data_IF_471573420274
#
_entry.id   IF_471573420274
#
_cell.length_a   1.000
_cell.length_b   1.000
_cell.length_c   1.000
_cell.angle_alpha   90.00
_cell.angle_beta   90.00
_cell.angle_gamma   90.00
#
_symmetry.space_group_name_H-M   'P 1'
#
loop_
_entity.id
_entity.type
_entity.pdbx_description
1 polymer ?
#
# COMPACT_ATOMS: atom_id res chain seq x y z
N UNK A 1 39.91 -19.07 36.03
CA UNK A 1 39.08 -18.12 35.59
C UNK A 1 38.38 -17.11 36.55
N UNK A 2 38.36 -15.90 36.36
CA UNK A 2 37.58 -15.19 37.41
C UNK A 2 36.18 -15.18 37.41
N UNK A 3 35.51 -15.42 38.43
CA UNK A 3 33.93 -15.93 38.10
C UNK A 3 33.19 -14.64 37.50
N UNK A 4 32.76 -14.81 36.55
CA UNK A 4 31.64 -14.13 36.10
C UNK A 4 30.67 -13.14 36.91
N UNK A 5 30.36 -12.52 37.66
CA UNK A 5 29.16 -12.03 38.68
C UNK A 5 28.18 -11.22 37.40
N UNK A 6 27.11 -11.86 37.67
CA UNK A 6 25.95 -11.43 36.44
C UNK A 6 25.30 -10.63 37.56
N UNK A 7 25.34 -9.75 36.77
CA UNK A 7 23.68 -8.40 37.07
C UNK A 7 22.39 -8.91 36.60
N UNK A 8 21.33 -8.47 36.94
CA UNK A 8 20.07 -8.96 36.30
C UNK A 8 19.52 -7.81 34.56
N UNK A 9 20.30 -7.29 34.64
CA UNK A 9 19.85 -6.62 33.62
C UNK A 9 21.28 -7.19 32.82
N UNK A 10 21.92 -7.95 32.94
CA UNK A 10 22.97 -8.59 31.70
C UNK A 10 21.84 -9.70 31.01
N UNK A 11 20.87 -10.39 32.00
CA UNK A 11 19.68 -10.92 31.49
C UNK A 11 19.14 -10.49 30.41
N UNK A 12 18.82 -9.18 29.96
CA UNK A 12 17.66 -8.19 29.27
C UNK A 12 17.90 -7.93 28.18
N UNK A 13 19.73 -8.32 27.90
CA UNK A 13 20.50 -7.89 26.75
C UNK A 13 20.00 -9.08 25.80
N UNK A 14 19.84 -10.43 25.42
CA UNK A 14 19.52 -11.27 24.40
C UNK A 14 17.44 -10.92 24.54
N UNK A 15 16.87 -9.96 25.23
CA UNK A 15 15.64 -10.08 24.90
C UNK A 15 15.73 -8.41 24.41
N UNK A 16 16.98 -7.45 24.65
CA UNK A 16 16.70 -5.99 23.85
C UNK A 16 17.16 -6.20 22.27
N UNK A 17 18.03 -7.19 22.32
CA UNK A 17 18.64 -7.62 20.91
C UNK A 17 17.77 -8.69 19.97
N UNK A 18 16.36 -8.83 20.50
CA UNK A 18 15.99 -9.94 19.73
C UNK A 18 14.66 -8.93 19.41
N UNK A 19 14.35 -7.94 20.37
CA UNK A 19 13.91 -6.42 19.80
C UNK A 19 14.50 -5.88 18.89
N UNK A 20 15.00 -5.83 19.07
CA UNK A 20 16.05 -4.68 17.73
C UNK A 20 16.17 -5.67 16.57
N UNK A 21 16.51 -6.66 16.73
CA UNK A 21 16.53 -7.43 15.32
C UNK A 21 14.70 -7.88 14.71
N UNK A 22 14.07 -8.17 15.64
CA UNK A 22 12.49 -7.95 15.08
C UNK A 22 12.33 -6.46 14.50
N UNK A 23 12.49 -5.32 15.24
CA UNK A 23 12.43 -4.36 14.67
C UNK A 23 12.91 -3.95 13.27
N UNK A 24 14.21 -4.21 13.56
CA UNK A 24 15.19 -4.24 12.03
C UNK A 24 14.25 -5.18 11.04
N UNK A 25 13.76 -6.01 11.36
CA UNK A 25 13.18 -6.75 10.09
C UNK A 25 12.00 -6.27 9.40
N UNK A 26 11.16 -5.81 10.32
CA UNK A 26 9.98 -4.99 9.91
C UNK A 26 10.49 -3.69 9.77
N UNK A 27 11.06 -3.09 10.10
CA UNK A 27 11.48 -2.21 9.14
C UNK A 27 12.09 -1.87 7.80
N UNK A 28 13.26 -3.10 7.51
CA UNK A 28 13.66 -3.27 6.61
C UNK A 28 12.50 -3.93 5.41
N UNK A 29 11.71 -4.86 5.85
CA UNK A 29 10.31 -5.49 5.10
C UNK A 29 9.85 -4.47 5.09
N UNK A 30 9.54 -3.45 5.33
CA UNK A 30 8.26 -2.56 4.69
C UNK A 30 9.13 -1.38 4.21
N UNK A 31 10.22 -1.28 4.35
CA UNK A 31 10.76 0.06 3.62
C UNK A 31 10.97 -0.89 1.98
N UNK A 32 11.27 -2.27 1.58
CA UNK A 32 11.40 -2.67 0.70
C UNK A 32 10.58 -2.99 0.16
N UNK A 33 9.17 -3.36 0.63
CA UNK A 33 7.95 -3.47 0.36
C UNK A 33 7.54 -1.99 -0.50
N UNK A 34 7.66 -0.82 0.19
CA UNK A 34 6.84 0.28 -0.43
C UNK A 34 8.37 0.93 -1.20
N UNK A 35 9.10 0.65 -1.67
CA UNK A 35 10.24 1.09 -1.69
C UNK A 35 10.57 0.34 -3.83
N UNK A 36 10.73 -1.34 -3.61
CA UNK A 36 11.45 -2.03 -4.19
C UNK A 36 10.22 -3.13 -4.78
N UNK A 37 9.40 -3.57 -4.06
CA UNK A 37 8.58 -4.46 -4.39
C UNK A 37 7.38 -3.72 -5.64
N UNK A 38 6.78 -2.57 -5.13
CA UNK A 38 5.93 -2.08 -5.57
C UNK A 38 6.28 -1.12 -7.05
N UNK A 39 5.52 -1.97 -8.01
CA UNK A 39 5.67 -1.61 -9.58
C UNK A 39 4.67 0.03 -9.48
N UNK A 40 4.95 0.61 -10.94
CA UNK A 40 4.16 1.92 -10.87
C UNK A 40 2.76 1.21 -11.56
N UNK A 41 2.65 0.01 -11.40
CA UNK A 41 0.82 -0.17 -11.93
C UNK A 41 0.07 -0.12 -10.63
N UNK A 42 0.81 -0.44 -9.28
CA UNK A 42 0.27 -0.92 -8.45
C UNK A 42 -0.15 0.41 -7.68
N UNK A 43 -1.60 0.41 -6.85
CA UNK A 43 -1.92 1.34 -5.85
C UNK A 43 -1.46 2.20 -5.24
N UNK A 44 -0.86 3.72 -5.23
CA UNK A 44 -0.85 4.43 -4.10
C UNK A 44 -0.52 3.78 -2.70
N UNK A 45 0.76 3.39 -2.33
CA UNK A 45 0.78 3.21 -0.69
C UNK A 45 0.36 4.34 0.23
N UNK A 46 0.42 3.93 1.22
CA UNK A 46 -0.10 4.48 2.45
C UNK A 46 1.53 5.60 2.91
N UNK A 47 2.41 5.44 2.47
CA UNK A 47 3.79 6.03 2.27
C UNK A 47 3.87 7.23 1.28
N UNK A 48 3.52 6.89 0.23
CA UNK A 48 3.69 8.14 -1.00
C UNK A 48 2.02 8.73 -0.70
N UNK A 49 0.88 8.61 0.14
CA UNK A 49 -0.26 9.71 0.33
C UNK A 49 0.24 9.96 1.87
N UNK A 50 1.05 9.78 2.81
CA UNK A 50 1.84 10.15 3.74
C UNK A 50 2.73 11.06 3.36
N UNK A 51 3.63 10.61 2.63
CA UNK A 51 4.27 11.84 2.13
C UNK A 51 4.05 13.03 1.07
N UNK A 52 2.93 12.85 -0.06
CA UNK A 52 2.41 13.86 -0.70
C UNK A 52 1.99 15.12 0.50
N UNK A 53 1.53 15.06 1.70
CA UNK A 53 0.94 15.93 2.30
C UNK A 53 2.60 16.46 2.85
N UNK A 54 3.67 16.12 2.97
CA UNK A 54 5.24 16.75 3.44
C UNK A 54 5.50 17.04 2.47
N UNK A 55 5.16 16.75 1.05
CA UNK A 55 6.19 16.92 -0.45
C UNK A 55 7.28 16.09 -0.59
N UNK A 56 7.21 14.88 -0.23
CA UNK A 56 8.41 14.03 0.28
C UNK A 56 7.85 13.00 -0.90
N UNK A 57 8.59 12.49 -1.51
CA UNK A 57 8.52 11.55 -2.75
C UNK A 57 8.81 9.64 -1.25
N UNK A 58 8.17 9.03 -1.37
CA UNK A 58 8.11 8.36 -0.49
C UNK A 58 7.62 6.55 -0.94
N UNK A 59 8.37 7.16 -2.46
CA UNK A 59 8.20 5.48 -3.09
C UNK A 59 8.58 5.56 -4.76
N UNK A 60 8.18 4.92 -5.18
CA UNK A 60 8.44 5.03 -6.88
C UNK A 60 7.80 5.65 -7.89
N UNK A 61 6.70 6.33 -7.00
CA UNK A 61 5.46 7.23 -8.48
C UNK A 61 6.35 8.61 -8.32
N UNK A 62 6.04 9.28 -8.82
CA UNK A 62 6.50 10.98 -9.43
C UNK A 62 5.35 11.37 -8.49
N UNK A 63 5.86 12.82 -7.89
CA UNK A 63 4.88 13.49 -6.96
C UNK A 63 3.71 14.01 -7.78
N UNK A 64 4.28 14.38 -9.24
CA UNK A 64 2.86 14.62 -10.48
C UNK A 64 1.84 12.88 -10.31
N UNK A 65 2.12 11.91 -9.96
CA UNK A 65 1.46 10.68 -10.60
C UNK A 65 0.77 11.13 -9.38
N UNK A 66 1.95 10.97 -8.09
CA UNK A 66 0.62 11.31 -6.78
C UNK A 66 -0.53 12.37 -6.77
N UNK A 67 -0.35 13.46 -7.12
CA UNK A 67 -1.35 14.40 -7.27
C UNK A 67 -2.36 13.92 -8.38
N UNK A 68 -1.72 13.78 -9.28
CA UNK A 68 -3.23 12.86 -10.37
C UNK A 68 -4.17 11.89 -9.51
N UNK A 69 -4.07 11.34 -8.68
CA UNK A 69 -4.53 10.03 -7.97
C UNK A 69 -3.71 8.55 -7.89
N UNK A 70 -2.77 8.60 -8.62
CA UNK A 70 -2.00 7.84 -9.07
C UNK A 70 -2.59 6.55 -10.03
N UNK A 71 -1.92 5.60 -10.69
CA UNK A 71 -2.25 4.75 -11.55
C UNK A 71 -3.65 3.61 -10.88
N UNK A 72 -4.94 3.87 -11.68
CA UNK A 72 -5.94 2.89 -10.71
C UNK A 72 -5.44 1.49 -10.94
N UNK A 73 -5.97 1.07 -9.22
CA UNK A 73 -5.39 -0.56 -9.52
C UNK A 73 -6.41 -1.26 -10.41
N UNK A 74 -6.11 -2.63 -10.73
CA UNK A 74 -6.29 -3.65 -11.58
C UNK A 74 -7.90 -4.09 -11.01
N UNK A 75 -7.89 -3.64 -9.74
CA UNK A 75 -9.13 -4.27 -8.97
C UNK A 75 -10.23 -3.16 -9.38
N UNK A 76 -10.05 -2.02 -9.20
CA UNK A 76 -10.62 -0.85 -9.62
C UNK A 76 -10.98 -0.90 -11.04
N UNK A 77 -10.34 -1.33 -12.06
CA UNK A 77 -10.77 -1.32 -13.14
C UNK A 77 -12.03 -2.01 -13.72
N UNK A 78 -11.71 -3.38 -12.92
CA UNK A 78 -12.57 -4.53 -13.20
C UNK A 78 -13.95 -4.60 -11.99
N UNK A 79 -13.91 -3.49 -11.43
CA UNK A 79 -15.07 -3.04 -10.75
C UNK A 79 -16.11 -2.33 -11.60
N UNK A 80 -15.58 -1.24 -12.52
CA UNK A 80 -15.73 -0.12 -13.16
C UNK A 80 -16.73 -0.65 -14.71
N UNK A 81 -15.82 -1.60 -15.24
CA UNK A 81 -16.30 -2.62 -16.33
C UNK A 81 -18.10 -3.34 -16.10
N UNK A 82 -18.07 -4.13 -15.29
CA UNK A 82 -19.40 -4.84 -15.25
C UNK A 82 -20.50 -3.59 -14.91
N UNK A 83 -19.91 -2.88 -13.66
CA UNK A 83 -20.99 -1.76 -13.72
C UNK A 83 -21.52 -1.58 -14.56
N UNK A 84 -20.37 -0.05 -15.95
CA UNK A 84 -21.41 0.22 -16.64
C UNK A 84 -21.52 -0.50 -17.43
N UNK A 85 -21.08 -1.58 -18.27
CA UNK A 85 -21.89 -2.49 -19.34
C UNK A 85 -23.17 -3.07 -18.80
N UNK A 86 -23.61 -3.31 -17.40
CA UNK A 86 -24.82 -3.64 -17.18
C UNK A 86 -25.90 -2.61 -16.92
N UNK A 87 -25.09 -1.11 -16.53
CA UNK A 87 -26.20 0.27 -16.65
C UNK A 87 -26.61 0.55 -17.94
N UNK A 88 -25.49 0.37 -18.70
CA UNK A 88 -25.89 0.70 -20.33
C UNK A 88 -26.91 -0.29 -21.06
N UNK A 89 -26.70 -1.74 -20.85
CA UNK A 89 -27.37 -2.73 -21.41
C UNK A 89 -28.63 -2.42 -21.02
N UNK A 90 -29.52 -2.05 -18.97
CA UNK A 90 -30.09 -1.65 -18.44
C UNK A 90 -30.80 -0.12 -19.24
N UNK A 91 -30.03 0.82 -19.48
CA UNK A 91 -30.63 2.20 -20.38
C UNK A 91 -31.30 2.04 -21.29
N UNK A 92 -30.45 1.16 -22.26
CA UNK A 92 -30.82 0.42 -23.29
C UNK A 92 -31.94 0.49 -23.63
N UNK A 93 -32.82 -1.25 -22.39
CA UNK A 93 -33.81 -1.83 -22.80
C UNK A 93 -35.17 -1.02 -22.48
N UNK A 94 -34.74 0.16 -21.37
CA UNK A 94 -35.67 1.15 -21.13
C UNK A 94 -36.50 1.95 -21.65
N UNK A 95 -35.17 2.48 -23.11
CA UNK A 95 -35.84 3.08 -24.13
C UNK A 95 -36.41 2.43 -24.77
N UNK A 96 -36.18 1.21 -25.34
CA UNK A 96 -36.60 0.58 -26.54
C UNK A 96 -38.57 0.11 -25.92
N UNK A 97 -38.62 0.33 -24.54
CA UNK A 97 -40.06 -0.15 -24.31
C UNK A 97 -40.83 1.13 -24.35
N UNK A 98 -40.01 2.22 -24.22
CA UNK A 98 -40.84 3.59 -24.62
C UNK A 98 -41.07 4.04 -26.14
N UNK A 99 -40.76 3.32 -26.74
CA UNK A 99 -41.16 3.83 -27.71
C UNK A 99 -42.08 2.87 -28.70
N UNK A 100 -42.42 1.85 -27.92
CA UNK A 100 -43.50 1.17 -28.32
C UNK A 100 -45.47 1.27 -28.00
N UNK A 101 -45.35 2.53 -27.62
CA UNK A 101 -46.85 2.60 -26.83
C UNK A 101 -47.24 3.96 -27.88
#
# INVERSE_FOLDING_TARGET
>A
MPRQVLELIDYFAPFAALLMFAFAIVFFAFFLVNFYYISDRDSLTVFEKFGAQFDICLGPHSMSDIYRGGPKSQFDLQKVEPEESVVVQRAGRSSEMRGKF
#
